data_IF_885240369844
#
_entry.id   IF_885240369844
#
_cell.length_a   1.000
_cell.length_b   1.000
_cell.length_c   1.000
_cell.angle_alpha   90.00
_cell.angle_beta   90.00
_cell.angle_gamma   90.00
#
_symmetry.space_group_name_H-M   'P 1'
#
loop_
_entity.id
_entity.type
_entity.pdbx_description
1 polymer ?
#
# COMPACT_ATOMS: atom_id res chain seq x y z
N UNK A 1 -5.19 -28.32 16.97
CA UNK A 1 -5.83 -27.32 16.05
C UNK A 1 -4.58 -26.07 15.19
N UNK A 2 -4.40 -27.02 13.66
CA UNK A 2 -3.89 -25.65 13.21
C UNK A 2 -4.02 -24.53 12.77
N UNK A 3 -3.77 -23.84 12.99
CA UNK A 3 -4.80 -22.24 12.52
C UNK A 3 -4.98 -22.00 11.20
N UNK A 4 -4.60 -22.93 10.38
CA UNK A 4 -4.94 -23.15 8.90
C UNK A 4 -6.64 -23.07 8.25
N UNK A 5 -7.18 -23.03 8.55
CA UNK A 5 -8.75 -22.71 7.61
C UNK A 5 -8.41 -22.68 6.37
N UNK A 6 -7.93 -21.79 5.67
CA UNK A 6 -7.61 -21.11 4.38
C UNK A 6 -6.42 -21.59 3.38
N UNK A 7 -5.51 -22.59 3.80
CA UNK A 7 -4.56 -23.44 2.68
C UNK A 7 -3.23 -22.72 2.66
N UNK A 8 -3.03 -21.24 3.32
CA UNK A 8 -2.20 -20.56 3.59
C UNK A 8 -1.47 -20.43 4.65
N UNK A 9 0.15 -20.67 5.12
CA UNK A 9 0.73 -20.50 6.02
C UNK A 9 1.04 -19.12 5.99
N UNK A 10 0.86 -18.09 5.21
CA UNK A 10 1.01 -16.75 5.19
C UNK A 10 0.98 -15.89 3.74
N UNK A 11 0.01 -14.72 3.59
CA UNK A 11 -0.22 -13.95 3.09
C UNK A 11 0.37 -13.06 2.96
N UNK A 12 0.60 -12.25 1.46
CA UNK A 12 1.36 -10.99 1.32
C UNK A 12 -0.17 -9.90 0.92
N UNK A 13 -0.90 -9.63 1.48
CA UNK A 13 -2.12 -8.85 1.06
C UNK A 13 -1.19 -7.17 0.42
N UNK A 14 -1.86 -6.95 -0.75
CA UNK A 14 -1.67 -5.62 -1.56
C UNK A 14 -2.98 -5.06 -1.88
N UNK A 15 -3.03 -3.02 -1.67
CA UNK A 15 -4.22 -2.77 -2.47
C UNK A 15 -4.47 -2.85 -3.95
N UNK A 16 -5.68 -3.06 -4.49
CA UNK A 16 -5.75 -3.13 -5.77
C UNK A 16 -5.33 -2.10 -6.90
N UNK A 17 -4.83 -0.87 -6.17
CA UNK A 17 -4.22 0.11 -6.90
C UNK A 17 -2.68 -0.17 -6.46
N UNK A 18 -1.79 -0.78 -6.46
CA UNK A 18 -0.75 -1.01 -5.83
C UNK A 18 0.30 -1.35 -7.15
N UNK A 19 1.38 -0.62 -7.61
CA UNK A 19 2.45 -1.10 -8.33
C UNK A 19 3.67 -1.56 -7.87
N UNK A 20 4.05 -2.65 -8.06
CA UNK A 20 5.14 -3.98 -7.52
C UNK A 20 6.46 -3.09 -8.34
N UNK A 21 7.22 -2.42 -7.82
CA UNK A 21 8.86 -2.20 -8.37
C UNK A 21 9.92 -3.40 -7.75
N UNK A 22 9.97 -3.79 -7.08
CA UNK A 22 10.73 -4.52 -6.62
C UNK A 22 10.14 -6.23 -5.86
N UNK A 23 11.10 -7.19 -6.18
CA UNK A 23 10.24 -8.46 -5.04
C UNK A 23 9.91 -8.45 -4.10
N UNK A 24 8.81 -9.17 -3.62
CA UNK A 24 8.64 -9.03 -1.75
C UNK A 24 8.65 -10.30 -1.19
N UNK A 25 9.18 -11.09 -2.10
CA UNK A 25 8.85 -12.57 -1.72
C UNK A 25 9.61 -12.59 -0.35
N UNK A 26 10.99 -12.09 -0.03
CA UNK A 26 11.90 -12.40 1.28
C UNK A 26 10.60 -11.55 2.63
N UNK A 27 9.62 -11.22 2.45
CA UNK A 27 8.53 -10.90 3.12
C UNK A 27 7.98 -12.17 3.99
N UNK A 28 8.23 -13.22 3.20
CA UNK A 28 7.45 -14.60 3.54
C UNK A 28 8.27 -15.11 4.84
N UNK A 29 9.62 -14.50 5.14
CA UNK A 29 10.63 -15.06 5.87
C UNK A 29 10.21 -13.66 7.45
N UNK A 30 9.59 -12.92 7.05
CA UNK A 30 9.19 -12.57 8.17
C UNK A 30 9.12 -13.09 9.94
N UNK A 31 9.14 -12.95 10.77
CA UNK A 31 8.76 -13.77 12.19
C UNK A 31 7.30 -13.43 12.39
N UNK A 32 7.04 -14.10 13.31
CA UNK A 32 5.68 -13.96 13.88
C UNK A 32 5.60 -12.73 14.54
N UNK A 33 4.21 -12.17 14.07
CA UNK A 33 2.99 -11.10 14.50
C UNK A 33 1.78 -11.46 13.83
N UNK A 34 0.65 -10.38 14.56
CA UNK A 34 -0.48 -10.14 13.98
C UNK A 34 -0.54 -9.79 12.69
N UNK A 35 0.00 -9.00 12.27
CA UNK A 35 0.59 -8.72 10.83
C UNK A 35 1.78 -8.31 11.02
N UNK A 36 2.79 -7.83 9.59
CA UNK A 36 3.15 -6.70 9.20
C UNK A 36 2.58 -5.45 8.17
N UNK A 37 3.20 -4.22 8.61
CA UNK A 37 2.28 -3.43 7.56
C UNK A 37 3.73 -2.28 7.80
N UNK A 38 3.43 -1.34 6.59
CA UNK A 38 4.11 -0.21 6.80
C UNK A 38 3.82 0.77 7.55
N UNK A 39 4.24 1.56 7.46
CA UNK A 39 4.46 2.81 8.52
C UNK A 39 3.52 3.88 7.61
N UNK A 40 2.07 4.39 8.59
CA UNK A 40 1.68 5.50 7.47
C UNK A 40 2.47 6.76 7.72
N UNK A 41 3.45 7.18 6.55
CA UNK A 41 4.20 8.59 7.32
C UNK A 41 3.29 10.10 6.25
N UNK A 42 2.43 9.65 6.00
CA UNK A 42 1.89 10.96 5.88
C UNK A 42 0.96 11.23 6.86
N UNK A 43 0.56 10.33 7.83
CA UNK A 43 -0.08 10.89 9.20
C UNK A 43 0.44 11.60 10.13
N UNK A 44 0.28 12.08 11.02
CA UNK A 44 1.01 12.70 11.90
C UNK A 44 1.65 11.64 13.21
N UNK A 45 0.34 11.36 13.60
CA UNK A 45 0.08 10.28 14.82
C UNK A 45 1.43 9.24 14.71
N UNK A 46 1.70 8.75 16.00
CA UNK A 46 2.92 8.29 16.44
C UNK A 46 2.24 6.58 16.06
N UNK A 47 3.18 5.49 15.50
CA UNK A 47 2.56 3.89 15.49
C UNK A 47 1.18 4.14 15.13
N UNK A 48 0.98 4.74 13.67
CA UNK A 48 0.14 4.29 12.66
C UNK A 48 0.79 3.68 11.35
N UNK A 49 -0.19 3.01 10.66
CA UNK A 49 0.48 1.78 9.74
C UNK A 49 -1.03 1.96 9.05
N UNK A 50 -0.28 1.94 7.39
CA UNK A 50 -1.15 1.49 6.18
C UNK A 50 -1.39 0.70 6.30
N UNK A 51 -2.66 0.09 5.27
CA UNK A 51 -3.35 -1.23 5.06
C UNK A 51 -2.94 -1.50 3.78
N UNK A 52 -2.35 -0.60 2.80
CA UNK A 52 -2.14 -0.76 1.88
C UNK A 52 -1.06 -1.71 1.43
N UNK A 53 -0.60 -2.54 2.47
CA UNK A 53 0.10 -4.00 2.37
C UNK A 53 0.06 -4.46 4.13
N UNK A 54 0.05 -5.93 3.71
CA UNK A 54 0.29 -6.57 4.83
C UNK A 54 0.51 -7.70 5.02
N UNK A 55 1.44 -8.60 5.62
CA UNK A 55 1.92 -9.83 5.52
C UNK A 55 1.50 -10.45 6.86
N UNK A 56 0.61 -11.65 6.51
CA UNK A 56 -0.12 -12.23 8.13
C UNK A 56 -0.29 -13.62 7.64
N UNK A 57 0.07 -14.59 8.76
CA UNK A 57 -0.37 -15.95 9.07
C UNK A 57 -2.01 -15.41 8.62
N UNK A 58 -3.12 -15.92 7.86
CA UNK A 58 -4.75 -16.40 8.45
C UNK A 58 -4.62 -16.77 9.98
N UNK A 59 -5.50 -16.23 10.72
CA UNK A 59 -5.81 -16.79 11.98
C UNK A 59 -7.69 -15.96 11.89
N UNK A 60 -8.55 -17.29 12.38
CA UNK A 60 -9.71 -17.65 12.41
C UNK A 60 -9.85 -16.30 14.08
N UNK A 61 -9.07 -15.94 14.80
CA UNK A 61 -9.11 -15.08 15.81
C UNK A 61 -9.11 -14.04 15.58
N UNK A 62 -7.99 -13.35 14.41
CA UNK A 62 -7.28 -11.96 14.37
C UNK A 62 -9.29 -11.89 13.63
N UNK A 63 -9.82 -12.35 12.37
CA UNK A 63 -11.08 -12.81 11.76
C UNK A 63 -12.01 -12.20 12.59
N UNK A 64 -12.31 -13.02 13.43
CA UNK A 64 -13.94 -13.07 14.51
C UNK A 64 -13.55 -11.11 15.41
N UNK A 65 -11.87 -10.94 15.63
CA UNK A 65 -12.17 -9.96 16.05
C UNK A 65 -12.72 -8.57 15.22
N UNK A 66 -12.05 -8.58 13.93
CA UNK A 66 -12.13 -7.73 12.78
C UNK A 66 -13.98 -7.41 12.68
N UNK A 67 -14.45 -8.93 12.39
CA UNK A 67 -16.27 -8.99 12.15
C UNK A 67 -16.84 -8.05 13.49
N UNK A 68 -16.18 -8.40 14.93
CA UNK A 68 -16.87 -7.69 15.98
C UNK A 68 -16.66 -6.33 15.65
N UNK A 69 -15.41 -5.40 15.11
CA UNK A 69 -15.00 -4.21 15.59
C UNK A 69 -16.21 -3.67 14.14
N UNK A 70 -16.48 -4.48 13.10
CA UNK A 70 -17.23 -3.69 12.57
C UNK A 70 -18.44 -3.56 12.61
N UNK A 71 -19.14 -5.09 13.29
CA UNK A 71 -20.88 -4.50 14.32
C UNK A 71 -21.27 -3.53 14.26
N UNK A 72 -20.02 -2.77 14.89
CA UNK A 72 -20.44 -1.25 15.80
C UNK A 72 -19.27 -0.61 15.36
N UNK A 73 -18.96 0.33 14.31
CA UNK A 73 -18.29 1.09 14.08
C UNK A 73 -18.09 2.82 15.30
N UNK A 74 -17.15 2.20 15.79
CA UNK A 74 -17.06 4.11 16.76
C UNK A 74 -16.84 5.21 16.08
N UNK A 75 -16.80 5.37 14.52
CA UNK A 75 -16.92 6.87 14.05
C UNK A 75 -17.30 6.75 12.52
N UNK A 76 -18.25 7.45 11.78
CA UNK A 76 -17.95 7.64 10.74
C UNK A 76 -17.11 7.42 9.75
N UNK A 77 -17.26 6.77 8.31
CA UNK A 77 -16.34 6.35 7.49
C UNK A 77 -15.11 5.46 8.39
N UNK A 78 -15.14 4.59 8.88
CA UNK A 78 -14.35 3.37 9.44
C UNK A 78 -14.22 2.69 8.95
N UNK A 79 -12.48 3.04 7.56
CA UNK A 79 -12.17 2.13 7.17
C UNK A 79 -11.43 1.10 7.75
N UNK A 80 -10.86 -0.09 6.76
CA UNK A 80 -10.38 -1.11 7.17
C UNK A 80 -8.48 -0.64 7.56
N UNK A 81 -7.84 0.27 7.37
CA UNK A 81 -6.98 0.66 7.94
C UNK A 81 -6.93 1.51 9.45
N UNK A 82 -8.46 2.14 9.16
CA UNK A 82 -9.34 2.30 10.96
C UNK A 82 -9.73 1.40 12.17
N UNK A 83 -9.50 0.24 11.06
CA UNK A 83 -10.04 -1.03 11.94
C UNK A 83 -8.30 -1.77 12.79
N UNK A 84 -7.96 -1.91 11.62
CA UNK A 84 -6.06 -2.37 11.84
C UNK A 84 -5.84 -1.87 13.12
N UNK A 85 -5.82 -0.57 12.68
CA UNK A 85 -4.98 0.51 13.89
C UNK A 85 -5.57 0.65 15.10
N UNK A 86 -6.93 0.28 15.16
CA UNK A 86 -7.65 0.68 16.46
C UNK A 86 -7.02 -0.76 17.14
N UNK A 87 -7.34 -1.84 16.64
CA UNK A 87 -7.26 -3.25 17.44
C UNK A 87 -5.79 -3.65 17.62
N UNK A 88 -5.00 -2.95 17.03
CA UNK A 88 -4.03 -4.14 16.48
C UNK A 88 -2.04 -3.10 16.58
N UNK A 89 -2.50 -1.77 16.40
CA UNK A 89 -1.22 -0.73 16.29
C UNK A 89 0.23 -1.02 16.76
N UNK A 90 -0.37 -1.46 18.37
CA UNK A 90 0.61 -1.93 19.29
C UNK A 90 1.22 -3.26 19.18
N UNK A 91 0.50 -4.30 18.54
CA UNK A 91 0.93 -5.60 18.17
C UNK A 91 1.05 -6.39 17.03
N UNK A 92 1.39 -5.02 16.45
CA UNK A 92 1.58 -5.27 14.57
C UNK A 92 3.33 -5.32 14.34
N UNK A 93 4.06 -5.47 13.40
CA UNK A 93 5.32 -5.24 13.01
C UNK A 93 5.08 -4.01 11.85
N UNK A 94 6.29 -3.24 12.61
CA UNK A 94 6.08 -2.21 11.32
C UNK A 94 7.21 -2.70 10.23
N UNK A 95 6.95 -2.38 9.33
CA UNK A 95 7.85 -1.98 7.69
C UNK A 95 8.57 -1.43 7.91
N UNK A 96 9.56 -0.35 7.54
CA UNK A 96 10.08 0.34 7.06
C UNK A 96 9.14 1.39 6.02
N UNK A 97 8.93 2.31 6.28
CA UNK A 97 8.37 3.54 5.01
C UNK A 97 8.55 3.12 3.54
N UNK A 98 9.42 3.39 3.32
CA UNK A 98 9.81 2.29 1.87
C UNK A 98 9.08 1.41 1.31
N UNK A 99 8.81 0.39 1.82
CA UNK A 99 8.16 -0.69 1.58
C UNK A 99 6.51 -0.17 0.65
N UNK A 100 5.77 0.95 1.14
CA UNK A 100 5.19 1.23 -0.12
C UNK A 100 4.97 2.82 0.12
N UNK A 101 5.23 3.77 -0.74
CA UNK A 101 5.42 4.31 -1.28
C UNK A 101 4.16 5.46 -2.10
N UNK A 102 3.42 6.29 -1.18
CA UNK A 102 2.21 6.89 -1.93
C UNK A 102 2.71 7.74 -3.16
N UNK A 103 1.92 7.54 -4.45
CA UNK A 103 2.08 8.10 -5.72
C UNK A 103 2.51 9.75 -5.37
N UNK A 104 1.40 10.26 -4.81
CA UNK A 104 1.54 12.22 -4.42
C UNK A 104 3.12 12.60 -4.09
N UNK A 105 3.69 11.54 -2.43
CA UNK A 105 4.37 12.02 -1.85
C UNK A 105 5.93 11.49 -2.76
N UNK A 106 5.94 11.30 -3.82
CA UNK A 106 6.64 11.25 -4.84
C UNK A 106 7.54 12.52 -5.03
N UNK A 107 7.00 13.58 -5.00
CA UNK A 107 6.76 15.04 -5.14
C UNK A 107 7.50 16.19 -3.75
N UNK A 108 7.71 15.01 -2.38
CA UNK A 108 8.19 15.57 -1.58
C UNK A 108 9.67 15.03 -1.49
N UNK A 109 10.22 16.08 -0.15
CA UNK A 109 11.64 15.75 0.00
C UNK A 109 12.36 14.68 0.96
N UNK A 110 11.10 13.96 1.68
CA UNK A 110 11.48 12.53 2.56
C UNK A 110 12.55 11.77 2.15
N UNK A 111 13.43 11.94 3.10
CA UNK A 111 14.42 10.37 2.57
C UNK A 111 14.50 9.53 3.64
N UNK A 112 13.56 9.69 4.23
CA UNK A 112 14.05 8.65 5.83
C UNK A 112 15.33 8.38 6.15
N UNK A 113 15.61 6.79 6.44
CA UNK A 113 16.81 6.45 6.42
C UNK A 113 17.52 6.36 5.52
N UNK A 114 17.49 7.16 4.39
CA UNK A 114 18.36 6.75 3.24
C UNK A 114 19.32 8.32 3.42
N UNK A 115 20.34 8.10 2.08
CA UNK A 115 20.81 9.38 2.34
C UNK A 115 20.74 10.41 1.13
N UNK A 116 19.61 10.15 0.61
CA UNK A 116 18.68 11.07 -0.67
C UNK A 116 17.19 10.44 -0.83
N UNK A 117 16.51 11.67 -1.43
CA UNK A 117 15.14 10.78 -2.19
C UNK A 117 15.61 9.95 -3.42
N UNK A 118 16.65 9.74 -3.78
CA UNK A 118 16.94 9.11 -5.43
C UNK A 118 16.97 7.78 -4.67
N UNK A 119 18.19 7.72 -3.66
CA UNK A 119 18.67 6.64 -2.94
C UNK A 119 17.02 5.79 -2.57
N UNK A 120 16.12 6.54 -1.36
CA UNK A 120 14.72 5.87 -0.93
C UNK A 120 14.19 5.12 -2.29
N UNK A 121 13.91 6.09 -3.55
CA UNK A 121 13.06 5.66 -4.31
C UNK A 121 13.79 4.70 -4.99
N UNK A 122 14.76 4.19 -5.22
CA UNK A 122 15.68 3.16 -5.96
C UNK A 122 15.15 2.11 -4.67
N UNK A 123 15.26 2.20 -3.02
CA UNK A 123 14.92 1.42 -2.64
C UNK A 123 13.61 0.78 -2.13
N UNK A 124 12.46 1.87 -2.96
CA UNK A 124 11.05 1.54 -2.78
C UNK A 124 10.77 0.23 -3.60
N UNK A 125 9.84 -0.94 -2.91
CA UNK A 125 9.64 -1.75 -3.26
C UNK A 125 7.87 -1.50 -3.61
N UNK A 126 7.32 -1.11 -3.30
CA UNK A 126 5.63 -0.69 -3.82
C UNK A 126 5.31 0.64 -3.95
N UNK A 127 4.70 1.28 -4.92
CA UNK A 127 4.04 2.86 -5.24
C UNK A 127 2.78 2.21 -5.48
N UNK A 128 2.21 3.18 -4.26
CA UNK A 128 0.64 3.08 -4.18
C UNK A 128 -0.20 4.50 -5.13
N UNK A 129 -0.70 4.02 -6.03
CA UNK A 129 -1.88 5.15 -6.10
C UNK A 129 -2.82 5.74 -5.93
N UNK A 130 -2.44 6.77 -4.71
CA UNK A 130 -3.00 7.55 -3.78
C UNK A 130 -3.80 8.37 -4.57
N UNK A 131 -4.78 9.04 -4.07
CA UNK A 131 -5.34 10.31 -4.76
C UNK A 131 -4.10 11.58 -4.38
N UNK A 132 -4.07 12.72 -4.96
CA UNK A 132 -3.37 13.80 -4.58
C UNK A 132 -2.69 14.42 -5.86
N UNK A 133 -2.30 16.24 -5.54
CA UNK A 133 -2.31 16.68 -6.77
C UNK A 133 -3.04 16.60 -7.89
N UNK A 134 -4.30 16.77 -7.40
CA UNK A 134 -5.42 16.94 -8.95
C UNK A 134 -5.72 15.58 -9.28
N UNK A 135 -5.41 14.11 -8.72
CA UNK A 135 -4.79 13.18 -9.72
C UNK A 135 -5.34 11.95 -8.93
N UNK A 136 -6.75 11.46 -9.52
CA UNK A 136 -7.18 9.78 -8.82
C UNK A 136 -6.14 8.71 -9.45
N UNK A 137 -7.34 7.28 -8.83
CA UNK A 137 -6.68 6.43 -9.48
C UNK A 137 -6.27 6.46 -10.63
N UNK A 138 -5.55 5.50 -11.80
CA UNK A 138 -5.02 5.54 -12.84
C UNK A 138 -6.40 4.97 -13.82
N UNK A 139 -6.88 4.02 -13.17
CA UNK A 139 -8.21 3.89 -14.23
C UNK A 139 -9.28 4.76 -14.36
N UNK A 140 -9.68 6.12 -13.68
CA UNK A 140 -10.40 7.04 -13.57
C UNK A 140 -9.55 8.64 -14.49
N UNK A 141 -8.36 8.36 -14.47
CA UNK A 141 -7.23 9.54 -14.68
C UNK A 141 -7.41 9.53 -16.09
N UNK A 142 -7.86 10.59 -16.66
CA UNK A 142 -7.04 10.86 -18.09
C UNK A 142 -6.06 10.53 -18.94
N UNK A 143 -5.92 10.18 -19.73
CA UNK A 143 -4.25 9.29 -20.19
C UNK A 143 -3.80 10.62 -20.69
N UNK A 144 -4.24 11.89 -21.29
CA UNK A 144 -4.20 12.96 -21.28
C UNK A 144 -2.94 13.64 -20.56
N UNK A 145 -2.51 13.41 -19.34
CA UNK A 145 -1.92 13.89 -18.19
C UNK A 145 -0.85 13.62 -18.37
N UNK A 146 -0.05 12.64 -19.71
CA UNK A 146 0.98 12.63 -19.96
C UNK A 146 1.27 13.45 -21.22
N UNK A 147 0.60 14.27 -21.64
CA UNK A 147 0.99 15.46 -22.71
C UNK A 147 0.91 16.34 -21.86
N UNK A 148 0.44 16.48 -20.94
CA UNK A 148 0.80 17.99 -20.13
C UNK A 148 1.15 17.91 -18.74
N UNK A 149 2.48 17.38 -18.67
CA UNK A 149 3.48 16.95 -17.10
C UNK A 149 3.72 18.62 -16.62
N UNK A 150 3.54 18.46 -15.67
CA UNK A 150 3.86 19.63 -14.60
C UNK A 150 5.13 19.54 -14.44
N UNK A 151 6.07 20.08 -14.99
CA UNK A 151 7.69 20.22 -14.61
C UNK A 151 7.99 19.93 -13.28
N UNK A 152 7.21 20.37 -12.39
CA UNK A 152 7.46 20.61 -10.92
C UNK A 152 7.73 19.34 -10.54
N UNK A 153 6.88 18.34 -10.74
CA UNK A 153 6.60 17.10 -10.45
C UNK A 153 7.60 15.91 -10.80
N UNK A 154 8.15 15.12 -9.94
CA UNK A 154 8.97 13.54 -10.21
C UNK A 154 8.95 13.09 -11.26
N UNK A 155 9.94 12.61 -12.26
CA UNK A 155 9.35 12.02 -13.49
C UNK A 155 8.50 10.65 -13.32
N UNK A 156 8.93 10.31 -12.42
CA UNK A 156 8.42 8.62 -12.12
C UNK A 156 6.95 8.90 -11.94
N UNK A 157 6.28 10.25 -11.15
CA UNK A 157 5.31 10.19 -10.51
C UNK A 157 4.14 9.99 -12.23
N UNK A 158 4.29 10.28 -13.47
CA UNK A 158 3.76 10.43 -14.86
C UNK A 158 4.24 9.13 -14.95
N UNK A 159 5.85 8.12 -15.18
CA UNK A 159 6.24 7.14 -15.99
C UNK A 159 5.05 5.69 -15.37
N UNK A 160 4.75 6.10 -13.75
CA UNK A 160 3.72 4.83 -13.34
C UNK A 160 2.49 5.05 -13.69
N UNK A 161 2.17 6.12 -14.04
CA UNK A 161 0.53 6.18 -14.92
C UNK A 161 0.58 5.40 -16.20
N UNK A 162 2.30 5.65 -16.96
CA UNK A 162 1.89 5.16 -18.19
C UNK A 162 2.57 3.75 -18.49
N UNK A 163 3.40 2.98 -17.41
CA UNK A 163 3.13 1.73 -16.83
C UNK A 163 1.76 1.38 -16.50
N UNK A 164 1.06 1.56 -15.69
CA UNK A 164 0.06 1.14 -15.68
C UNK A 164 -1.01 0.91 -16.59
N UNK A 165 -0.99 1.80 -17.76
CA UNK A 165 -1.60 1.52 -19.02
C UNK A 165 -1.11 1.08 -19.77
N UNK A 166 -0.16 0.77 -20.46
CA UNK A 166 1.22 -0.17 -20.95
C UNK A 166 0.92 -1.67 -20.89
N UNK A 167 0.43 -1.56 -19.24
CA UNK A 167 0.06 -3.34 -18.62
C UNK A 167 -1.37 -3.40 -19.52
N UNK A 168 -2.20 -2.48 -18.94
CA UNK A 168 -3.21 -2.41 -19.10
C UNK A 168 -3.72 -2.82 -20.79
N UNK A 169 -3.24 -1.89 -21.28
CA UNK A 169 -3.43 -2.42 -22.98
C UNK A 169 -2.82 -4.01 -23.35
N UNK A 170 -2.14 -4.37 -22.39
CA UNK A 170 -1.07 -5.35 -23.59
C UNK A 170 -2.21 -6.71 -22.71
N UNK A 171 -2.56 -6.73 -21.79
CA UNK A 171 -2.93 -8.19 -20.66
C UNK A 171 -4.43 -7.61 -20.00
N UNK A 172 -4.72 -6.74 -20.06
CA UNK A 172 -6.47 -5.84 -19.86
C UNK A 172 -7.07 -5.91 -21.16
N UNK A 173 -6.77 -6.36 -22.38
CA UNK A 173 -8.02 -6.29 -23.41
C UNK A 173 -9.41 -6.87 -23.08
N UNK A 174 -9.43 -7.43 -22.67
CA UNK A 174 -11.30 -8.06 -21.93
C UNK A 174 -11.78 -6.90 -21.46
N UNK A 175 -10.94 -5.74 -20.70
CA UNK A 175 -11.92 -4.57 -20.41
C UNK A 175 -12.16 -3.57 -21.65
N UNK A 176 -11.92 -4.02 -22.59
CA UNK A 176 -12.34 -3.01 -23.60
C UNK A 176 -13.69 -3.52 -24.34
N UNK A 177 -14.31 -4.02 -23.84
CA UNK A 177 -15.75 -5.23 -24.76
C UNK A 177 -16.92 -4.56 -24.66
#
# INVERSE_FOLDING_TARGET
MSESERGYDKVIYLDSDAWIQRNLDHLFHLGDAVFWAPHAYYLTENYVFGSTLLVFAPSNTVIAALEKALESPPRPDYFDMDVLNDLYRLDCGYLPSHYVVLSYTLNDNAVWSFTSKAERMAHTYVYHYSPGLGVGKPWSTPRSILRNKNPAYDPLFYDLFARYWDHEDALCSWLRQ
#
